data_IF_299342141787
#
_entry.id   IF_299342141787
#
_cell.length_a   1.000
_cell.length_b   1.000
_cell.length_c   1.000
_cell.angle_alpha   90.00
_cell.angle_beta   90.00
_cell.angle_gamma   90.00
#
_symmetry.space_group_name_H-M   'P 1'
#
loop_
_entity.id
_entity.type
_entity.pdbx_description
1 polymer ?
#
# COMPACT_ATOMS: atom_id res chain seq x y z
N UNK A 1 38.09 51.20 5.86
CA UNK A 1 38.68 49.82 5.24
C UNK A 1 37.01 49.01 5.34
N UNK A 2 36.16 49.19 4.70
CA UNK A 2 35.25 47.93 4.24
C UNK A 2 35.29 46.60 3.90
N UNK A 3 35.04 45.80 5.26
CA UNK A 3 34.46 43.81 4.56
C UNK A 3 33.11 43.73 4.13
N UNK A 4 33.50 43.30 2.79
CA UNK A 4 32.12 42.81 2.37
C UNK A 4 32.24 41.37 2.53
N UNK A 5 30.60 41.06 2.86
CA UNK A 5 29.78 40.22 2.17
C UNK A 5 29.87 38.98 1.68
N UNK A 6 30.80 37.95 2.44
CA UNK A 6 31.14 36.37 2.58
C UNK A 6 30.65 35.40 3.44
N UNK A 7 29.62 35.85 4.01
CA UNK A 7 28.63 35.24 5.28
C UNK A 7 27.48 34.44 4.84
N UNK A 8 26.66 35.58 3.89
CA UNK A 8 25.33 34.99 3.49
C UNK A 8 25.59 33.93 2.70
N UNK A 9 26.58 33.38 1.90
CA UNK A 9 26.36 32.24 0.91
C UNK A 9 26.78 30.71 1.55
N UNK A 10 27.21 30.41 2.35
CA UNK A 10 27.32 29.13 3.14
C UNK A 10 25.67 29.04 3.96
N UNK A 11 25.03 29.97 4.38
CA UNK A 11 23.75 29.76 5.03
C UNK A 11 22.82 28.96 4.06
N UNK A 12 22.70 29.24 2.40
CA UNK A 12 22.22 28.98 1.59
C UNK A 12 22.34 27.49 1.32
N UNK A 13 23.81 26.83 1.23
CA UNK A 13 23.96 25.25 0.71
C UNK A 13 23.60 24.51 1.78
N UNK A 14 23.79 24.68 3.16
CA UNK A 14 23.23 23.75 3.83
C UNK A 14 21.16 23.60 4.20
N UNK A 15 20.89 24.87 3.78
CA UNK A 15 19.00 24.24 3.65
C UNK A 15 18.98 23.49 2.22
N UNK A 16 19.86 23.30 1.66
CA UNK A 16 19.56 22.37 0.06
C UNK A 16 19.59 20.63 0.35
N UNK A 17 19.76 19.71 1.29
CA UNK A 17 20.16 19.06 1.45
C UNK A 17 19.26 18.52 2.58
N UNK A 18 18.45 18.93 2.93
CA UNK A 18 16.75 18.76 4.13
C UNK A 18 16.43 17.50 2.95
N UNK A 19 15.89 18.02 1.74
CA UNK A 19 15.00 17.96 0.88
C UNK A 19 14.80 16.26 0.84
N UNK A 20 16.00 15.75 0.59
CA UNK A 20 16.36 14.02 -0.07
C UNK A 20 15.56 13.42 1.38
N UNK A 21 16.20 13.23 2.25
CA UNK A 21 15.57 12.35 3.43
C UNK A 21 14.03 12.02 3.59
N UNK A 22 13.20 13.32 3.48
CA UNK A 22 11.63 13.08 3.63
C UNK A 22 11.35 12.95 2.14
N UNK A 23 11.90 12.96 1.33
CA UNK A 23 11.25 12.11 -0.63
C UNK A 23 11.57 10.64 0.10
N UNK A 24 13.15 9.66 0.48
CA UNK A 24 13.15 8.47 0.37
C UNK A 24 11.96 7.87 1.38
N UNK A 25 12.05 8.75 2.42
CA UNK A 25 11.22 7.97 3.71
C UNK A 25 9.65 7.58 2.89
N UNK A 26 9.15 9.05 2.15
CA UNK A 26 7.87 8.99 1.57
C UNK A 26 7.33 8.23 0.36
N UNK A 27 8.40 7.86 -0.33
CA UNK A 27 8.82 6.55 -1.07
C UNK A 27 8.54 5.42 -0.69
N UNK A 28 9.10 5.36 0.22
CA UNK A 28 9.20 3.61 0.71
C UNK A 28 7.74 3.59 1.87
N UNK A 29 7.44 4.59 2.15
CA UNK A 29 5.91 4.41 2.37
C UNK A 29 4.67 4.09 1.55
N UNK A 30 4.93 5.11 0.79
CA UNK A 30 4.20 4.62 -0.78
C UNK A 30 4.10 3.28 -1.45
N UNK A 31 5.68 2.72 -1.42
CA UNK A 31 6.00 1.38 -2.23
C UNK A 31 5.53 0.41 -0.82
N UNK A 32 5.45 0.54 0.24
CA UNK A 32 4.73 -0.57 1.28
C UNK A 32 3.06 -0.62 1.55
N UNK A 33 2.34 0.42 1.38
CA UNK A 33 1.12 0.97 1.48
C UNK A 33 0.65 -0.03 0.61
N UNK A 34 1.29 0.11 -0.99
CA UNK A 34 0.97 -0.57 -2.26
C UNK A 34 1.29 -1.56 -2.36
N UNK A 35 2.32 -2.34 -2.12
CA UNK A 35 2.73 -3.57 -1.74
C UNK A 35 1.64 -4.51 -0.89
N UNK A 36 1.40 -3.98 0.06
CA UNK A 36 0.62 -4.69 0.99
C UNK A 36 -0.81 -4.72 1.07
N UNK A 37 -1.63 -3.87 0.23
CA UNK A 37 -2.79 -3.57 0.16
C UNK A 37 -2.99 -4.52 -1.26
N UNK A 38 -2.26 -4.13 -2.39
CA UNK A 38 -2.02 -5.23 -3.74
C UNK A 38 -2.27 -6.71 -2.89
N UNK A 39 -1.21 -7.00 -2.10
CA UNK A 39 -0.75 -8.35 -1.41
C UNK A 39 -2.13 -8.83 -0.70
N UNK A 40 -2.99 -7.99 -0.07
CA UNK A 40 -4.14 -8.00 1.08
C UNK A 40 -5.58 -8.42 0.22
N UNK A 41 -5.35 -7.85 -1.06
CA UNK A 41 -6.81 -7.50 -1.69
C UNK A 41 -6.31 -8.50 -3.16
N UNK A 42 -6.55 -7.57 -4.26
CA UNK A 42 -6.49 -8.03 -5.58
C UNK A 42 -5.35 -9.38 -5.36
N UNK A 43 -3.97 -9.00 -5.09
CA UNK A 43 -2.92 -10.43 -5.52
C UNK A 43 -3.82 -11.83 -4.24
N UNK A 44 -4.46 -11.33 -3.27
CA UNK A 44 -4.81 -12.66 -2.41
C UNK A 44 -6.07 -13.57 -3.71
N UNK A 45 -6.90 -12.49 -3.93
CA UNK A 45 -7.89 -12.97 -4.96
C UNK A 45 -7.23 -14.03 -6.60
N UNK A 46 -5.96 -13.42 -6.41
CA UNK A 46 -5.56 -14.54 -7.54
C UNK A 46 -5.01 -16.12 -6.96
N UNK A 47 -4.29 -15.28 -6.19
CA UNK A 47 -3.76 -16.67 -4.97
C UNK A 47 -4.95 -17.79 -4.45
N UNK A 48 -5.65 -17.00 -4.05
CA UNK A 48 -6.78 -18.18 -3.26
C UNK A 48 -7.96 -18.53 -4.32
N UNK A 49 -7.60 -18.74 -5.59
CA UNK A 49 -8.10 -19.27 -6.88
C UNK A 49 -8.42 -20.63 -6.35
N UNK A 50 -7.57 -21.01 -5.71
CA UNK A 50 -7.66 -22.62 -5.13
C UNK A 50 -7.81 -23.53 -4.12
N UNK A 51 -8.34 -22.46 -3.36
CA UNK A 51 -9.63 -22.59 -2.17
C UNK A 51 -10.87 -23.42 -2.35
N UNK A 52 -11.57 -23.93 -1.42
CA UNK A 52 -13.05 -23.73 -1.69
C UNK A 52 -13.74 -22.55 -2.67
N UNK A 53 -14.62 -23.11 -3.51
CA UNK A 53 -15.18 -22.19 -4.15
C UNK A 53 -16.14 -20.65 -2.97
N UNK A 54 -16.47 -21.55 -2.25
CA UNK A 54 -17.46 -20.88 -1.75
C UNK A 54 -16.51 -19.09 -0.52
N UNK A 55 -15.46 -20.43 -0.24
CA UNK A 55 -14.15 -19.47 0.48
C UNK A 55 -13.65 -18.25 -0.41
N UNK A 56 -13.80 -18.45 -1.62
CA UNK A 56 -13.25 -17.49 -2.66
C UNK A 56 -13.73 -16.81 -2.69
N UNK A 57 -15.35 -16.59 -3.68
CA UNK A 57 -16.62 -15.95 -3.44
C UNK A 57 -16.84 -15.14 -2.36
N UNK A 58 -16.58 -15.81 -0.78
CA UNK A 58 -16.70 -14.72 0.25
C UNK A 58 -15.66 -13.58 0.27
N UNK A 59 -13.97 -14.18 0.54
CA UNK A 59 -12.96 -12.91 0.00
C UNK A 59 -13.40 -12.01 -1.40
N UNK A 60 -13.52 -12.45 -2.50
CA UNK A 60 -14.01 -11.61 -3.38
C UNK A 60 -15.24 -10.79 -3.63
N UNK A 61 -16.20 -10.75 -3.14
CA UNK A 61 -17.20 -10.49 -1.71
C UNK A 61 -16.30 -9.19 -1.28
N UNK A 62 -15.93 -9.44 0.26
CA UNK A 62 -15.24 -9.02 0.78
C UNK A 62 -14.50 -7.96 0.33
N UNK A 63 -13.26 -8.09 -0.28
CA UNK A 63 -12.44 -7.21 -1.54
C UNK A 63 -13.61 -6.24 -2.12
N UNK A 64 -14.74 -6.78 -2.67
CA UNK A 64 -15.50 -5.77 -3.49
C UNK A 64 -16.19 -4.97 -2.65
N UNK A 65 -16.26 -5.64 -1.45
CA UNK A 65 -17.27 -4.32 -0.59
C UNK A 65 -16.21 -3.49 -0.19
N UNK A 66 -14.63 -3.78 0.15
CA UNK A 66 -13.84 -3.00 0.77
C UNK A 66 -13.32 -1.70 -0.35
N UNK A 67 -13.36 -1.91 -1.56
CA UNK A 67 -12.94 -1.11 -3.21
C UNK A 67 -14.19 -0.33 -3.02
N UNK A 68 -15.74 -0.38 -2.86
CA UNK A 68 -16.60 0.33 -2.78
C UNK A 68 -16.27 1.14 -1.78
N UNK A 69 -16.68 1.06 -0.38
CA UNK A 69 -16.12 2.06 0.75
C UNK A 69 -15.13 2.74 0.51
N UNK A 70 -13.74 2.35 -0.04
CA UNK A 70 -12.96 2.99 -0.24
C UNK A 70 -12.47 3.60 -1.83
N UNK A 71 -13.21 3.92 -2.66
CA UNK A 71 -13.16 4.51 -4.03
C UNK A 71 -11.72 5.37 -4.50
N UNK A 72 -11.50 6.15 -3.67
CA UNK A 72 -10.58 7.17 -3.88
C UNK A 72 -9.03 6.44 -3.31
N UNK A 73 -9.30 5.83 -2.24
CA UNK A 73 -7.78 5.19 -1.74
C UNK A 73 -7.12 4.09 -2.84
N UNK A 74 -8.29 3.06 -3.49
CA UNK A 74 -8.14 2.40 -4.68
C UNK A 74 -8.04 2.57 -5.60
N UNK A 75 -8.19 4.01 -6.21
CA UNK A 75 -7.69 4.76 -7.15
C UNK A 75 -6.50 4.71 -7.30
N UNK A 76 -5.58 5.70 -5.99
CA UNK A 76 -4.63 6.46 -6.01
C UNK A 76 -3.40 4.99 -5.85
N UNK A 77 -4.25 4.19 -5.31
CA UNK A 77 -3.45 2.33 -5.16
C UNK A 77 -3.03 2.15 -6.77
N UNK A 78 -3.82 1.80 -7.39
CA UNK A 78 -3.88 1.55 -8.96
C UNK A 78 -3.24 2.61 -9.70
N UNK A 79 -3.32 4.00 -9.30
CA UNK A 79 -2.68 5.04 -10.41
C UNK A 79 -1.00 4.92 -9.83
N UNK A 80 -0.50 4.43 -8.53
CA UNK A 80 0.63 4.69 -8.14
C UNK A 80 1.79 3.83 -9.29
N UNK A 81 2.87 4.74 -9.03
CA UNK A 81 4.54 4.10 -10.12
C UNK A 81 4.75 2.72 -9.31
N UNK A 82 4.50 2.36 -8.63
CA UNK A 82 4.72 1.54 -6.97
C UNK A 82 3.73 0.06 -7.69
N UNK A 83 2.85 0.58 -8.23
CA UNK A 83 2.07 -0.71 -8.14
C UNK A 83 2.08 -1.92 -9.56
N UNK A 84 2.72 -1.66 -10.62
CA UNK A 84 3.30 -2.23 -11.37
C UNK A 84 4.81 -3.47 -11.06
N UNK A 85 5.48 -3.02 -9.69
CA UNK A 85 6.23 -3.59 -9.08
C UNK A 85 5.74 -4.50 -7.90
N UNK A 86 4.79 -4.42 -7.44
CA UNK A 86 3.93 -5.22 -6.63
C UNK A 86 2.99 -6.40 -7.28
N UNK A 87 2.41 -6.17 -8.43
CA UNK A 87 1.98 -7.38 -9.27
C UNK A 87 3.10 -8.28 -9.52
N UNK A 88 4.47 -7.45 -10.14
CA UNK A 88 5.31 -8.62 -10.43
C UNK A 88 6.05 -9.62 -9.20
N UNK A 89 6.08 -8.51 -7.97
CA UNK A 89 6.99 -9.31 -6.88
C UNK A 89 5.57 -10.57 -6.51
N UNK A 90 4.47 -9.98 -6.80
CA UNK A 90 3.66 -11.35 -5.82
C UNK A 90 3.19 -12.61 -6.64
N UNK A 91 3.27 -11.93 -8.46
CA UNK A 91 3.40 -13.36 -8.98
C UNK A 91 4.64 -14.40 -8.64
N UNK A 92 5.40 -13.49 -9.05
CA UNK A 92 6.91 -14.22 -8.58
C UNK A 92 6.68 -15.09 -7.19
N UNK A 93 5.91 -14.69 -5.90
CA UNK A 93 6.13 -15.44 -5.02
C UNK A 93 5.19 -16.60 -5.19
N UNK A 94 4.13 -16.21 -5.47
CA UNK A 94 3.04 -17.71 -5.79
C UNK A 94 3.65 -18.85 -6.71
N UNK A 95 4.22 -18.33 -7.66
CA UNK A 95 5.00 -19.26 -8.18
C UNK A 95 6.03 -19.58 -7.42
N UNK A 96 6.21 -19.33 -6.75
CA UNK A 96 7.38 -20.18 -5.79
C UNK A 96 6.71 -20.86 -4.46
N UNK A 97 5.45 -20.77 -3.85
CA UNK A 97 5.01 -21.30 -2.64
C UNK A 97 4.00 -22.07 -3.30
N UNK A 98 3.03 -22.09 -4.25
CA UNK A 98 2.36 -23.14 -4.44
C UNK A 98 2.76 -24.51 -5.04
N UNK A 99 4.16 -24.53 -4.99
CA UNK A 99 4.25 -26.11 -5.35
C UNK A 99 4.92 -26.92 -4.06
N UNK A 100 4.06 -27.46 -3.68
CA UNK A 100 4.10 -28.38 -2.00
C UNK A 100 3.12 -27.75 -1.14
N UNK A 101 2.67 -26.64 -1.34
CA UNK A 101 2.09 -26.12 -0.06
C UNK A 101 1.00 -27.42 0.47
N UNK A 102 0.17 -27.26 1.82
CA UNK A 102 -0.56 -27.72 2.11
C UNK A 102 -1.96 -26.88 2.22
N UNK A 103 -3.00 -27.83 1.59
CA UNK A 103 -4.30 -27.70 1.57
C UNK A 103 -4.92 -26.29 2.50
N UNK A 104 -4.50 -26.95 3.71
CA UNK A 104 -5.12 -26.28 5.03
C UNK A 104 -4.09 -24.91 4.90
N UNK A 105 -3.62 -25.26 5.12
CA UNK A 105 -2.13 -23.88 5.16
C UNK A 105 -3.20 -22.32 4.00
N UNK A 106 -3.10 -22.77 2.22
CA UNK A 106 -3.36 -22.15 1.37
C UNK A 106 -4.63 -21.73 1.96
N UNK A 107 -5.93 -22.29 2.70
CA UNK A 107 -7.38 -22.00 2.93
C UNK A 107 -7.00 -21.28 4.61
N UNK A 108 -6.32 -21.86 5.20
CA UNK A 108 -6.05 -20.50 6.73
C UNK A 108 -5.84 -18.90 5.84
N UNK A 109 -4.69 -19.19 5.59
CA UNK A 109 -3.99 -17.45 4.57
C UNK A 109 -5.12 -17.08 4.06
N UNK A 110 -5.99 -17.62 3.57
CA UNK A 110 -7.00 -16.94 2.27
C UNK A 110 -7.80 -16.53 3.58
N UNK A 111 -8.13 -17.33 4.34
CA UNK A 111 -9.60 -16.73 5.89
C UNK A 111 -8.69 -15.92 6.57
N UNK A 112 -7.25 -15.63 6.52
CA UNK A 112 -6.90 -14.54 7.26
C UNK A 112 -6.45 -13.18 6.89
N UNK A 113 -6.50 -13.23 5.23
CA UNK A 113 -6.70 -11.99 4.34
C UNK A 113 -8.40 -11.53 4.33
N UNK A 114 -9.15 -12.19 4.06
CA UNK A 114 -10.38 -12.20 4.30
C UNK A 114 -10.90 -10.77 5.33
N UNK A 115 -10.44 -11.46 6.73
CA UNK A 115 -11.14 -10.91 8.29
C UNK A 115 -10.09 -10.24 7.93
N UNK A 116 -8.62 -9.79 7.82
CA UNK A 116 -8.09 -8.47 7.81
C UNK A 116 -9.07 -7.39 7.39
N UNK A 117 -9.04 -7.76 5.67
CA UNK A 117 -10.34 -6.76 5.32
C UNK A 117 -11.67 -6.86 5.20
N UNK A 118 -11.94 -7.40 6.37
CA UNK A 118 -13.66 -7.56 7.01
C UNK A 118 -13.40 -6.16 8.37
N UNK A 119 -11.95 -6.39 8.71
CA UNK A 119 -11.73 -4.94 9.45
C UNK A 119 -11.65 -4.06 9.69
N UNK A 120 -11.68 -3.65 7.78
CA UNK A 120 -11.62 -1.93 7.57
C UNK A 120 -13.02 -1.59 7.02
N UNK A 121 -13.69 -2.63 6.93
CA UNK A 121 -15.28 -2.61 6.99
C UNK A 121 -15.92 -2.36 8.29
N UNK A 122 -15.96 -3.32 9.39
CA UNK A 122 -16.41 -3.61 10.11
C UNK A 122 -15.66 -2.39 11.04
N UNK A 123 -15.17 -1.33 10.83
CA UNK A 123 -14.60 -0.31 11.94
C UNK A 123 -15.72 0.96 12.65
N UNK A 124 -16.49 0.26 13.98
CA UNK A 124 -17.26 1.23 14.53
C UNK A 124 -16.55 2.93 15.08
N UNK A 125 -15.89 2.61 15.11
CA UNK A 125 -14.61 3.91 16.25
C UNK A 125 -14.17 4.33 14.94
N UNK A 126 -14.14 4.11 13.64
CA UNK A 126 -13.52 4.66 12.61
C UNK A 126 -12.27 5.28 12.27
N UNK A 127 -11.28 4.37 13.14
CA UNK A 127 -9.61 3.98 13.54
C UNK A 127 -9.56 3.60 11.99
N UNK A 128 -9.79 2.42 11.42
CA UNK A 128 -9.58 2.31 10.43
C UNK A 128 -10.12 3.15 8.79
N UNK A 129 -10.65 3.77 8.97
CA UNK A 129 -11.30 4.81 8.23
C UNK A 129 -10.33 6.24 8.51
N UNK A 130 -9.52 6.50 9.33
CA UNK A 130 -8.66 7.18 9.44
C UNK A 130 -7.24 6.86 8.94
N UNK A 131 -6.93 5.25 9.61
CA UNK A 131 -5.99 4.34 8.47
C UNK A 131 -6.04 4.86 7.41
N UNK A 132 -6.95 4.67 6.44
CA UNK A 132 -7.17 4.72 5.00
C UNK A 132 -6.69 6.09 4.65
N UNK A 133 -7.75 6.75 5.15
CA UNK A 133 -7.31 8.28 5.10
C UNK A 133 -6.20 9.01 4.44
N UNK A 134 -5.27 8.72 5.80
CA UNK A 134 -3.75 8.59 5.82
C UNK A 134 -3.36 7.51 4.63
N UNK A 135 -3.16 6.82 4.66
CA UNK A 135 -2.01 5.94 3.34
C UNK A 135 -2.76 6.81 2.22
N UNK A 136 -4.19 6.88 1.76
CA UNK A 136 -4.89 7.91 0.66
C UNK A 136 -3.95 9.05 0.64
N UNK A 137 -3.87 9.96 1.42
CA UNK A 137 -3.08 11.34 1.38
C UNK A 137 -1.42 10.49 1.05
N UNK A 138 -0.41 10.09 1.89
CA UNK A 138 0.76 9.80 1.88
C UNK A 138 0.84 8.82 -0.10
N UNK A 139 -0.01 8.43 -0.30
CA UNK A 139 -0.15 7.84 -1.42
C UNK A 139 -0.10 9.01 -2.76
N UNK A 140 -1.20 10.53 -2.33
CA UNK A 140 -1.08 11.06 -3.40
C UNK A 140 0.42 11.96 -3.20
N UNK A 141 1.75 11.95 -2.41
CA UNK A 141 2.44 12.64 -2.37
C UNK A 141 2.45 14.25 -2.27
N UNK A 142 3.39 14.66 -1.80
CA UNK A 142 3.66 16.26 -1.73
C UNK A 142 2.69 16.82 -2.61
N UNK A 143 1.70 17.50 -2.03
CA UNK A 143 1.15 18.34 -3.18
C UNK A 143 2.04 19.55 -3.55
N UNK A 144 1.90 19.07 -5.32
CA UNK A 144 2.99 20.33 -5.71
C UNK A 144 2.62 21.50 -5.70
N UNK A 145 3.31 22.48 -5.30
CA UNK A 145 3.44 23.70 -4.71
C UNK A 145 3.96 24.30 -6.08
N UNK A 146 2.69 24.91 -6.52
CA UNK A 146 2.39 25.10 -7.78
C UNK A 146 2.57 27.15 -7.78
#
# INVERSE_FOLDING_TARGET
>A
MKPRGYFLVLALLLASNGVWAGSAAQEQAQRKIVSRFYQATDGMLEYCRGVPEAQWLAHAATVRAFWLKYPEFGKRLRDSPYYPAAVASQAQAQTAELSGMDPHFHSNECGYYQQLIQEYLDDPDGDRQAEVREMTETLAGPAAAD
#
